data_IF_555139055238
#
_entry.id   IF_555139055238
#
_cell.length_a   1.000
_cell.length_b   1.000
_cell.length_c   1.000
_cell.angle_alpha   90.00
_cell.angle_beta   90.00
_cell.angle_gamma   90.00
#
_symmetry.space_group_name_H-M   'P 1'
#
loop_
_entity.id
_entity.type
_entity.pdbx_description
1 polymer ?
#
# COMPACT_ATOMS: atom_id res chain seq x y z
N UNK A 1 -5.35 28.21 15.97
CA UNK A 1 -5.56 26.86 14.47
C UNK A 1 -6.95 26.16 14.47
N UNK A 2 -7.45 26.15 12.88
CA UNK A 2 -8.64 25.35 13.41
C UNK A 2 -7.94 23.79 13.12
N UNK A 3 -8.80 23.28 13.84
CA UNK A 3 -8.56 21.73 13.46
C UNK A 3 -10.02 21.09 12.90
N UNK A 4 -9.31 20.36 12.51
CA UNK A 4 -10.36 19.05 11.77
C UNK A 4 -10.54 17.71 12.72
N UNK A 5 -11.62 16.71 12.86
CA UNK A 5 -11.85 16.01 13.23
C UNK A 5 -12.54 14.86 11.92
N UNK A 6 -12.16 13.67 11.78
CA UNK A 6 -11.99 12.68 10.43
C UNK A 6 -12.64 11.15 11.43
N UNK A 7 -13.56 10.56 11.16
CA UNK A 7 -14.05 9.42 11.26
C UNK A 7 -13.35 8.67 10.64
N UNK A 8 -13.23 7.14 11.42
CA UNK A 8 -13.01 6.30 10.92
C UNK A 8 -13.92 5.16 10.13
N UNK A 9 -13.86 5.37 8.67
CA UNK A 9 -14.94 4.29 8.12
C UNK A 9 -14.58 2.89 8.31
N UNK A 10 -13.34 2.38 7.86
CA UNK A 10 -13.57 1.38 7.80
C UNK A 10 -11.55 0.76 8.12
N UNK A 11 -11.16 -0.70 7.83
CA UNK A 11 -10.03 -0.82 8.57
C UNK A 11 -9.64 -1.96 7.36
N UNK A 12 -8.09 -1.86 6.84
CA UNK A 12 -7.35 -2.60 5.79
C UNK A 12 -6.92 -4.20 6.68
N UNK A 13 -7.33 -5.16 6.03
CA UNK A 13 -6.95 -6.54 6.35
C UNK A 13 -5.80 -6.50 4.76
N UNK A 14 -4.34 -6.93 5.01
CA UNK A 14 -3.71 -7.07 4.18
C UNK A 14 -2.63 -8.13 4.67
N UNK A 15 -1.83 -8.69 3.66
CA UNK A 15 -0.53 -9.87 3.86
C UNK A 15 0.66 -9.29 4.67
N UNK A 16 0.63 -7.89 4.58
CA UNK A 16 1.44 -6.93 5.52
C UNK A 16 1.56 -6.21 6.63
N UNK A 17 2.08 -7.37 7.88
CA UNK A 17 2.12 -7.25 8.96
C UNK A 17 3.24 -6.10 9.78
N UNK A 18 3.72 -5.58 9.00
CA UNK A 18 5.46 -5.00 9.06
C UNK A 18 5.48 -3.71 8.02
N UNK A 19 6.03 -2.37 8.18
CA UNK A 19 5.97 -1.56 7.28
C UNK A 19 6.94 -1.67 6.08
N UNK A 20 7.79 -2.50 6.82
CA UNK A 20 9.22 -2.97 5.91
C UNK A 20 9.06 -3.63 4.68
N UNK A 21 8.01 -4.20 4.73
CA UNK A 21 7.47 -5.47 3.65
C UNK A 21 6.31 -4.70 2.62
N UNK A 22 5.93 -3.34 2.86
CA UNK A 22 4.75 -2.69 2.23
C UNK A 22 5.61 -1.95 0.96
N UNK A 23 4.92 -2.72 0.16
CA UNK A 23 5.44 -1.60 -1.37
C UNK A 23 5.50 -0.17 -1.05
N UNK A 24 6.62 0.82 -1.59
CA UNK A 24 6.20 2.03 -1.59
C UNK A 24 5.11 3.34 -2.64
N UNK A 25 4.89 2.14 -3.41
CA UNK A 25 3.61 2.73 -4.09
C UNK A 25 2.56 1.59 -4.40
N UNK A 26 1.35 2.10 -4.72
CA UNK A 26 0.41 0.83 -5.05
C UNK A 26 0.91 0.44 -6.91
N UNK A 27 0.89 -0.81 -7.11
CA UNK A 27 0.92 -1.13 -8.27
C UNK A 27 1.98 -2.20 -8.64
N UNK A 28 3.22 -1.76 -7.58
CA UNK A 28 4.66 -2.50 -7.72
C UNK A 28 4.88 -3.97 -7.23
N UNK A 29 3.35 -4.43 -6.31
CA UNK A 29 3.45 -5.76 -5.85
C UNK A 29 1.63 -6.30 -6.43
N UNK A 30 1.36 -6.46 -7.80
CA UNK A 30 0.46 -6.47 -8.43
C UNK A 30 -0.64 -8.18 -7.73
N UNK A 31 0.05 -8.68 -7.45
CA UNK A 31 0.01 -10.19 -6.27
C UNK A 31 -0.87 -9.73 -5.09
N UNK A 32 -0.48 -8.36 -4.58
CA UNK A 32 -1.03 -8.34 -3.44
C UNK A 32 -2.66 -7.84 -2.90
N UNK A 33 -3.24 -8.82 -2.65
CA UNK A 33 -4.54 -8.81 -1.81
C UNK A 33 -4.90 -8.49 -0.43
N UNK A 34 -5.92 -7.52 -0.66
CA UNK A 34 -6.26 -7.25 0.67
C UNK A 34 -7.63 -6.71 0.74
N UNK A 35 -8.41 -6.50 1.92
CA UNK A 35 -9.70 -6.47 2.19
C UNK A 35 -9.79 -5.23 2.65
N UNK A 36 -11.17 -3.88 2.38
CA UNK A 36 -11.34 -2.74 3.51
C UNK A 36 -12.69 -3.50 3.80
N UNK A 37 -12.60 -3.76 5.34
CA UNK A 37 -13.95 -3.84 5.90
C UNK A 37 -14.35 -2.34 6.76
N UNK A 38 -15.50 -2.22 6.07
CA UNK A 38 -16.20 -1.05 6.42
C UNK A 38 -16.27 -1.34 8.35
N UNK A 39 -16.88 -0.25 8.87
CA UNK A 39 -17.27 -0.74 10.41
C UNK A 39 -18.32 0.20 9.96
N UNK A 40 -19.48 -0.11 11.48
CA UNK A 40 -20.55 0.90 11.61
C UNK A 40 -19.87 2.58 12.27
N UNK A 41 -21.26 3.64 11.86
CA UNK A 41 -21.97 2.85 11.00
C UNK A 41 -22.18 3.13 9.77
N UNK A 42 -20.75 3.23 8.38
CA UNK A 42 -20.47 2.75 7.92
C UNK A 42 -20.75 2.05 6.60
N UNK A 43 -20.93 0.46 7.13
CA UNK A 43 -20.81 -0.64 7.11
C UNK A 43 -22.56 -1.00 5.82
N UNK A 44 -23.03 0.20 5.57
CA UNK A 44 -24.43 -0.03 4.84
C UNK A 44 -24.43 0.03 3.24
N UNK A 45 -24.70 -0.88 2.95
CA UNK A 45 -25.06 -1.78 1.21
C UNK A 45 -24.99 -0.08 0.15
N UNK A 46 -25.73 1.08 0.73
CA UNK A 46 -26.45 2.11 0.29
C UNK A 46 -25.12 2.93 -0.25
N UNK A 47 -24.11 2.89 0.66
CA UNK A 47 -23.07 3.56 0.78
C UNK A 47 -21.85 3.18 -0.49
N UNK A 48 -22.01 1.87 -0.55
CA UNK A 48 -21.53 1.39 -1.79
C UNK A 48 -21.90 1.30 -3.21
N UNK A 49 -23.31 1.15 -3.24
CA UNK A 49 -24.16 1.15 -4.00
C UNK A 49 -23.61 1.85 -5.80
N UNK A 50 -23.34 1.30 -6.75
CA UNK A 50 -22.68 1.34 -7.88
C UNK A 50 -21.21 1.32 -7.97
N UNK A 51 -20.46 1.06 -6.46
CA UNK A 51 -19.01 0.98 -6.27
C UNK A 51 -18.70 0.10 -7.40
N UNK A 52 -19.09 -0.50 -7.80
CA UNK A 52 -18.84 -2.23 -8.02
C UNK A 52 -18.54 -2.09 -10.03
N UNK A 53 -18.89 -1.05 -10.08
CA UNK A 53 -18.70 -0.03 -11.56
C UNK A 53 -17.25 0.14 -12.22
N UNK A 54 -16.72 0.15 -11.32
CA UNK A 54 -15.55 0.95 -10.95
C UNK A 54 -14.54 -0.13 -10.55
N UNK A 55 -13.44 0.04 -11.26
CA UNK A 55 -12.10 -0.41 -11.60
C UNK A 55 -11.02 -0.21 -10.70
N UNK A 56 -11.42 1.10 -10.10
CA UNK A 56 -9.88 1.52 -9.18
C UNK A 56 -10.29 2.37 -8.39
N UNK A 57 -9.96 2.82 -7.38
CA UNK A 57 -10.42 3.47 -5.86
C UNK A 57 -9.33 4.25 -5.24
N UNK A 58 -9.64 5.05 -4.95
CA UNK A 58 -8.75 6.04 -3.79
C UNK A 58 -8.73 5.58 -2.40
N UNK A 59 -7.93 4.95 -2.08
CA UNK A 59 -8.22 4.83 -0.36
C UNK A 59 -7.44 6.08 0.30
N UNK A 60 -8.33 7.18 1.21
CA UNK A 60 -7.50 7.59 2.42
C UNK A 60 -7.26 7.07 3.31
N UNK A 61 -6.28 7.17 4.35
CA UNK A 61 -6.04 6.57 5.02
C UNK A 61 -5.11 7.18 5.84
N UNK A 62 -4.82 6.85 7.18
CA UNK A 62 -4.39 7.72 8.45
C UNK A 62 -2.73 6.26 8.50
N UNK A 63 -1.43 7.28 8.37
CA UNK A 63 -0.40 6.68 8.96
C UNK A 63 -0.06 6.77 10.01
N UNK A 64 -1.13 5.62 10.57
CA UNK A 64 -0.98 4.91 12.19
C UNK A 64 0.29 4.93 12.76
N UNK A 65 0.96 4.16 12.36
CA UNK A 65 2.37 3.25 12.73
C UNK A 65 3.36 4.92 13.18
N UNK A 66 3.51 5.51 12.64
CA UNK A 66 4.17 6.52 12.48
C UNK A 66 3.58 8.29 13.06
N UNK A 67 2.60 8.23 13.75
CA UNK A 67 2.07 9.69 14.10
C UNK A 67 2.98 9.64 15.13
N UNK A 68 3.16 8.86 16.12
CA UNK A 68 3.87 9.40 17.46
C UNK A 68 5.17 9.99 16.79
N UNK A 69 6.02 9.85 15.97
CA UNK A 69 7.08 10.69 15.42
C UNK A 69 6.78 11.91 15.06
N UNK A 70 6.10 12.46 14.73
CA UNK A 70 5.40 13.95 14.46
C UNK A 70 5.60 14.40 12.99
N UNK A 71 5.26 15.70 12.84
CA UNK A 71 5.79 16.25 11.42
C UNK A 71 7.24 16.91 11.39
N UNK A 72 7.82 16.10 10.29
CA UNK A 72 9.03 17.07 9.61
C UNK A 72 9.07 17.83 8.69
N UNK A 73 9.57 19.09 8.61
CA UNK A 73 9.81 19.96 7.24
C UNK A 73 10.37 19.20 6.39
N UNK A 74 11.37 18.68 6.76
CA UNK A 74 12.44 17.76 5.47
C UNK A 74 12.68 16.50 5.82
N UNK A 75 12.51 15.54 4.92
CA UNK A 75 13.01 14.17 5.13
C UNK A 75 13.71 13.59 3.55
N UNK A 76 14.07 12.73 4.19
CA UNK A 76 15.30 11.56 3.37
C UNK A 76 14.45 10.92 2.05
N UNK A 77 14.15 10.77 0.75
CA UNK A 77 13.82 10.23 0.40
C UNK A 77 14.71 8.73 0.17
N UNK A 78 14.38 7.53 0.18
CA UNK A 78 15.18 6.49 -0.26
C UNK A 78 15.31 6.44 -1.42
N UNK A 79 14.69 7.22 -2.49
CA UNK A 79 15.30 6.58 -4.29
C UNK A 79 16.22 8.40 -4.40
N UNK A 80 16.21 9.03 -3.74
CA UNK A 80 17.38 9.75 -3.82
C UNK A 80 18.59 9.29 -2.71
N UNK A 81 19.04 8.21 -2.32
CA UNK A 81 20.05 7.44 -2.15
C UNK A 81 20.08 7.91 -0.18
N UNK A 82 18.95 8.21 0.29
CA UNK A 82 19.29 8.44 1.69
C UNK A 82 19.95 9.71 2.41
N UNK A 83 20.43 10.69 1.07
CA UNK A 83 21.32 11.55 1.62
C UNK A 83 20.59 12.84 1.59
N UNK A 84 20.15 13.11 0.40
CA UNK A 84 19.47 13.98 -0.53
C UNK A 84 18.31 14.47 0.68
N UNK A 85 18.14 15.99 1.14
CA UNK A 85 16.98 16.47 1.63
C UNK A 85 15.76 16.73 1.11
N UNK A 86 14.41 16.44 1.07
CA UNK A 86 13.36 17.27 0.24
C UNK A 86 12.38 17.86 1.31
N UNK A 87 11.95 18.90 0.96
CA UNK A 87 10.45 19.46 1.53
C UNK A 87 9.60 17.80 1.75
N UNK A 88 9.12 17.72 2.67
CA UNK A 88 7.98 17.11 3.17
C UNK A 88 6.68 17.09 2.06
N UNK A 89 6.38 18.20 1.97
CA UNK A 89 5.40 18.54 0.49
C UNK A 89 5.81 18.18 -0.66
N UNK A 90 7.06 18.15 -1.05
CA UNK A 90 7.63 17.50 -2.14
C UNK A 90 7.81 15.87 -2.45
N UNK A 91 7.36 15.29 -1.25
CA UNK A 91 7.38 13.56 -1.28
C UNK A 91 5.64 13.45 -0.48
N UNK A 92 5.73 12.11 -1.08
CA UNK A 92 4.96 11.19 0.17
C UNK A 92 5.13 10.38 1.44
N UNK A 93 6.24 10.82 2.05
CA UNK A 93 6.36 11.04 3.70
C UNK A 93 4.96 10.84 4.24
N UNK A 94 5.21 9.84 5.34
CA UNK A 94 4.72 9.42 6.46
C UNK A 94 4.51 10.77 7.76
N UNK A 95 5.33 11.65 7.71
CA UNK A 95 5.89 12.67 8.38
C UNK A 95 5.45 13.87 8.21
N UNK A 96 4.19 13.73 8.10
CA UNK A 96 3.27 15.00 7.33
C UNK A 96 2.66 15.79 8.51
N UNK A 97 2.11 17.23 8.26
CA UNK A 97 1.50 17.87 9.66
C UNK A 97 0.24 17.18 9.75
N UNK A 98 -0.33 16.56 8.57
CA UNK A 98 -1.72 16.09 8.67
C UNK A 98 -1.34 13.85 8.34
N UNK A 99 -0.97 13.10 8.90
CA UNK A 99 -0.60 12.04 8.38
C UNK A 99 -1.27 11.28 7.47
N UNK A 100 -2.07 11.50 6.88
CA UNK A 100 -3.26 11.83 5.77
C UNK A 100 -2.26 10.67 4.55
N UNK A 101 -2.61 9.29 3.91
CA UNK A 101 -2.19 8.80 3.04
C UNK A 101 -2.94 8.59 1.80
N UNK A 102 -2.88 8.43 0.55
CA UNK A 102 -3.45 7.90 -0.48
C UNK A 102 -3.18 6.92 -0.96
N UNK A 103 -3.88 5.76 -1.72
CA UNK A 103 -3.40 4.64 -2.47
C UNK A 103 -4.44 4.36 -3.67
N UNK A 104 -3.87 4.45 -4.63
CA UNK A 104 -4.82 4.05 -5.65
C UNK A 104 -5.15 2.21 -5.86
N UNK A 105 -5.78 1.68 -5.60
CA UNK A 105 -5.93 0.30 -5.75
C UNK A 105 -6.99 -0.34 -6.64
N UNK A 106 -6.73 -1.14 -7.04
CA UNK A 106 -7.90 -2.06 -7.86
C UNK A 106 -8.49 -2.70 -6.76
N UNK A 107 -10.28 -2.11 -7.50
CA UNK A 107 -11.46 -2.91 -6.98
C UNK A 107 -11.81 -4.13 -7.37
N UNK A 108 -11.87 -5.42 -6.68
CA UNK A 108 -12.10 -6.58 -7.37
C UNK A 108 -13.80 -6.89 -6.93
N UNK A 109 -14.07 -6.86 -5.94
CA UNK A 109 -15.33 -7.05 -5.57
C UNK A 109 -15.69 -6.57 -4.60
N UNK A 110 -17.32 -5.72 -4.38
CA UNK A 110 -18.00 -5.54 -3.07
C UNK A 110 -18.38 -6.58 -3.05
N UNK A 111 -18.57 -6.56 -1.68
CA UNK A 111 -19.01 -7.87 -0.98
C UNK A 111 -19.94 -7.34 0.28
N UNK A 112 -21.41 -7.17 0.58
CA UNK A 112 -22.70 -7.09 0.71
C UNK A 112 -23.24 -8.26 1.76
N UNK A 113 -23.11 -7.86 3.05
CA UNK A 113 -23.55 -8.89 3.64
C UNK A 113 -24.92 -8.15 5.23
N UNK A 114 -25.77 -8.41 5.46
CA UNK A 114 -26.26 -7.82 6.32
C UNK A 114 -25.74 -6.74 7.37
N UNK A 115 -24.89 -6.87 7.71
CA UNK A 115 -23.85 -6.10 8.95
C UNK A 115 -22.90 -6.16 8.33
N UNK A 116 -22.11 -6.57 7.05
CA UNK A 116 -20.84 -6.50 6.66
C UNK A 116 -20.99 -5.60 5.36
N UNK A 117 -19.38 -4.66 4.76
CA UNK A 117 -19.46 -4.42 3.63
C UNK A 117 -18.23 -4.52 3.42
N UNK A 118 -17.46 -5.76 2.72
CA UNK A 118 -16.22 -5.73 2.37
C UNK A 118 -15.87 -5.16 1.24
N UNK A 119 -15.34 -4.70 0.36
CA UNK A 119 -14.50 -4.36 -0.57
C UNK A 119 -13.32 -5.52 -0.95
N UNK A 120 -13.22 -6.54 -2.08
CA UNK A 120 -11.93 -7.02 -2.27
C UNK A 120 -11.07 -5.43 -3.57
N UNK A 121 -9.94 -5.68 -2.57
CA UNK A 121 -9.10 -4.95 -3.20
C UNK A 121 -7.58 -5.73 -3.94
N UNK A 122 -7.01 -5.30 -5.08
CA UNK A 122 -5.87 -5.33 -5.79
C UNK A 122 -4.56 -4.85 -5.43
N UNK A 123 -3.32 -5.38 -6.08
CA UNK A 123 -2.57 -4.26 -5.76
C UNK A 123 -1.45 -3.28 -4.84
N UNK A 124 -2.38 -3.48 -3.64
CA UNK A 124 -1.86 -2.65 -2.44
C UNK A 124 -0.79 -2.78 -1.85
N UNK A 125 -0.97 -1.31 -1.09
CA UNK A 125 0.61 -0.93 -0.61
C UNK A 125 0.11 -0.32 0.99
N UNK A 126 -0.67 -1.18 1.32
CA UNK A 126 -1.22 -0.68 2.82
C UNK A 126 -0.93 -2.02 4.13
N UNK A 127 -0.24 -1.28 4.88
CA UNK A 127 -0.41 -2.48 6.42
C UNK A 127 -1.59 -2.72 7.29
N UNK A 128 -1.59 -4.12 7.27
CA UNK A 128 -2.31 -4.58 7.69
C UNK A 128 -3.24 -3.72 9.49
N UNK A 129 -4.19 -3.00 9.07
CA UNK A 129 -4.96 -2.39 10.31
C UNK A 129 -5.00 -1.15 9.86
N UNK A 130 -4.34 -0.70 8.96
CA UNK A 130 -4.96 0.93 8.83
C UNK A 130 -5.78 1.22 8.48
N UNK A 131 -6.44 2.40 9.39
CA UNK A 131 -7.35 2.82 9.25
C UNK A 131 -7.58 3.94 7.65
N UNK A 132 -8.69 3.57 7.62
CA UNK A 132 -9.50 4.46 6.54
C UNK A 132 -10.39 5.66 6.98
N UNK A 133 -10.17 6.51 6.41
CA UNK A 133 -11.23 7.69 6.33
C UNK A 133 -12.01 8.06 5.12
N UNK A 134 -11.77 7.86 4.23
CA UNK A 134 -12.46 8.35 2.72
C UNK A 134 -12.17 7.32 1.89
N UNK A 135 -13.49 6.33 1.00
CA UNK A 135 -12.96 5.95 -0.68
C UNK A 135 -13.54 7.20 -1.64
N UNK A 136 -12.45 6.99 -2.83
CA UNK A 136 -13.34 7.75 -3.95
C UNK A 136 -13.17 6.94 -5.15
N UNK A 137 -13.87 7.01 -6.32
CA UNK A 137 -13.58 6.44 -7.67
C UNK A 137 -12.40 6.85 -8.24
N UNK A 138 -11.41 6.10 -8.99
CA UNK A 138 -10.79 6.70 -9.82
C UNK A 138 -11.60 7.38 -11.01
N UNK A 139 -11.37 8.69 -11.56
CA UNK A 139 -11.74 9.16 -12.77
C UNK A 139 -10.81 9.28 -14.02
N UNK A 140 -10.77 8.70 -14.79
CA UNK A 140 -9.81 8.89 -15.97
C UNK A 140 -9.07 9.98 -16.38
N UNK A 141 -10.51 10.54 -16.67
CA UNK A 141 -10.49 11.39 -17.36
C UNK A 141 -10.18 12.64 -17.04
N UNK A 142 -10.11 12.84 -15.48
CA UNK A 142 -9.24 14.13 -14.79
C UNK A 142 -8.53 13.79 -14.08
N UNK A 143 -7.89 12.47 -13.78
CA UNK A 143 -6.30 12.43 -12.68
C UNK A 143 -5.69 11.43 -13.70
N UNK A 144 -5.38 11.11 -14.81
CA UNK A 144 -5.02 11.06 -15.17
C UNK A 144 -3.99 11.77 -16.43
N UNK A 145 -2.58 12.28 -16.38
CA UNK A 145 -1.65 13.43 -16.91
C UNK A 145 -0.75 11.90 -17.27
N UNK A 146 -0.60 11.60 -18.04
CA UNK A 146 0.54 11.29 -19.00
C UNK A 146 1.70 11.74 -19.16
N UNK A 147 1.72 13.53 -19.51
CA UNK A 147 2.65 14.03 -19.89
C UNK A 147 3.57 14.71 -18.03
N UNK A 148 2.75 14.62 -17.14
CA UNK A 148 2.84 15.19 -16.36
C UNK A 148 4.20 15.02 -15.54
N UNK A 149 4.86 16.12 -15.20
CA UNK A 149 6.58 16.17 -14.53
C UNK A 149 6.41 15.54 -13.16
N UNK A 150 7.43 14.76 -12.59
CA UNK A 150 7.42 13.93 -11.65
C UNK A 150 8.60 13.78 -11.13
N UNK A 151 9.85 15.04 -11.51
CA UNK A 151 10.94 14.66 -10.75
C UNK A 151 11.56 13.59 -10.64
N UNK A 152 11.89 13.25 -9.26
CA UNK A 152 12.63 12.11 -9.11
C UNK A 152 11.77 10.88 -9.32
N UNK A 153 10.32 10.82 -9.38
CA UNK A 153 9.75 9.83 -9.06
C UNK A 153 9.14 9.80 -10.44
N UNK A 154 10.11 10.02 -11.80
CA UNK A 154 8.79 10.12 -13.00
C UNK A 154 8.97 8.22 -13.30
N UNK A 155 9.74 7.39 -12.74
CA UNK A 155 9.56 6.20 -13.92
C UNK A 155 9.52 5.88 -12.43
N UNK A 156 8.73 4.15 -12.51
CA UNK A 156 8.70 3.09 -11.20
C UNK A 156 9.92 2.76 -10.54
N UNK A 157 10.23 2.53 -9.95
CA UNK A 157 11.30 1.36 -9.22
C UNK A 157 11.67 0.59 -9.72
N UNK A 158 12.96 0.05 -10.35
CA UNK A 158 13.12 -1.16 -10.72
C UNK A 158 13.03 -2.45 -9.38
N UNK A 159 12.49 -3.25 -10.12
CA UNK A 159 12.89 -4.81 -9.81
C UNK A 159 13.80 -5.03 -9.64
N UNK A 160 14.89 -4.59 -8.39
CA UNK A 160 16.82 -5.18 -8.44
C UNK A 160 16.90 -6.39 -8.25
N UNK A 161 16.40 -7.22 -7.81
CA UNK A 161 16.26 -8.92 -6.90
C UNK A 161 16.09 -9.40 -7.27
N UNK A 162 17.03 -10.53 -7.86
CA UNK A 162 16.44 -12.06 -8.54
C UNK A 162 16.20 -12.67 -7.07
N UNK A 163 14.66 -13.33 -7.64
CA UNK A 163 14.52 -13.94 -6.53
C UNK A 163 14.19 -15.75 -6.80
N UNK A 164 15.33 -16.43 -6.31
CA UNK A 164 15.18 -17.77 -6.48
C UNK A 164 15.00 -18.49 -5.31
N UNK A 165 14.24 -19.90 -5.20
CA UNK A 165 13.70 -20.73 -4.33
C UNK A 165 14.66 -21.83 -3.85
N UNK A 166 15.09 -22.48 -3.01
CA UNK A 166 15.60 -23.75 -2.94
C UNK A 166 14.54 -24.87 -3.10
N UNK A 167 14.97 -25.90 -3.47
CA UNK A 167 14.36 -26.86 -4.11
C UNK A 167 12.90 -27.75 -2.38
N UNK A 168 13.48 -27.17 -1.50
CA UNK A 168 12.59 -27.54 -0.30
C UNK A 168 11.44 -26.56 -0.17
N UNK A 169 11.88 -25.61 -0.46
CA UNK A 169 10.97 -24.03 -0.72
C UNK A 169 10.03 -23.87 -1.42
N UNK A 170 10.35 -24.52 -3.02
CA UNK A 170 8.97 -25.00 -3.38
C UNK A 170 8.37 -25.95 -3.47
N UNK A 171 8.82 -26.98 -2.76
CA UNK A 171 7.76 -28.11 -2.46
C UNK A 171 6.95 -27.65 -1.19
N UNK A 172 7.63 -26.61 -0.01
CA UNK A 172 6.60 -26.05 0.55
C UNK A 172 5.52 -24.91 0.22
N UNK A 173 6.13 -24.48 -0.82
CA UNK A 173 4.92 -23.39 -1.62
C UNK A 173 4.19 -23.90 -2.30
N UNK A 174 4.37 -25.17 -3.07
CA UNK A 174 3.18 -25.88 -3.42
C UNK A 174 2.30 -26.19 -3.02
N UNK A 175 2.53 -26.55 -1.61
CA UNK A 175 1.61 -26.94 -0.25
C UNK A 175 1.07 -25.48 0.01
N UNK A 176 1.37 -24.88 0.08
CA UNK A 176 0.20 -23.34 0.99
C UNK A 176 -0.29 -22.70 -0.80
N UNK A 177 0.12 -22.92 -1.59
CA UNK A 177 -0.50 -22.17 -2.61
C UNK A 177 -1.87 -22.73 -2.68
N UNK A 178 -1.94 -24.01 -1.98
CA UNK A 178 -3.96 -24.35 -2.36
C UNK A 178 -4.66 -23.70 -1.31
N UNK A 179 -3.83 -23.07 -0.21
CA UNK A 179 -4.49 -22.30 1.09
C UNK A 179 -4.43 -20.50 0.66
N UNK A 180 -3.35 -20.32 0.15
CA UNK A 180 -3.05 -19.11 -0.70
C UNK A 180 -2.50 -18.79 -2.12
N UNK A 181 -3.91 -18.78 -2.85
CA UNK A 181 -3.55 -18.57 -3.88
C UNK A 181 -2.66 -17.40 -4.48
N UNK A 182 -1.59 -17.34 -5.40
CA UNK A 182 -0.39 -16.93 -5.64
C UNK A 182 0.29 -16.16 -4.50
N UNK A 183 0.39 -17.64 -3.95
CA UNK A 183 1.48 -17.04 -2.42
C UNK A 183 3.19 -17.13 -3.20
N UNK A 184 3.67 -17.41 -3.78
CA UNK A 184 4.86 -18.08 -4.46
C UNK A 184 5.04 -16.40 -5.48
N UNK A 185 4.05 -15.97 -6.00
CA UNK A 185 4.19 -15.11 -6.88
C UNK A 185 4.61 -13.86 -6.02
N UNK A 186 3.61 -13.41 -5.18
CA UNK A 186 3.23 -12.39 -3.74
C UNK A 186 5.17 -12.22 -3.37
N UNK A 187 5.89 -13.32 -2.60
CA UNK A 187 7.35 -13.87 -1.94
C UNK A 187 7.87 -12.85 -2.64
N UNK A 188 7.90 -13.46 -4.15
CA UNK A 188 9.11 -13.40 -5.38
C UNK A 188 8.84 -11.82 -5.27
N UNK A 189 7.82 -10.92 -5.85
CA UNK A 189 7.24 -9.67 -5.93
C UNK A 189 7.99 -8.86 -5.00
N UNK A 190 7.16 -9.27 -3.79
CA UNK A 190 7.55 -8.63 -2.61
C UNK A 190 9.69 -8.38 -2.14
N UNK A 191 9.94 -9.52 -2.66
CA UNK A 191 11.44 -9.18 -2.33
C UNK A 191 11.92 -8.83 -3.07
N UNK A 192 11.45 -8.63 -4.76
CA UNK A 192 12.11 -8.24 -5.80
C UNK A 192 12.35 -6.71 -5.71
N UNK A 193 10.95 -5.74 -4.45
CA UNK A 193 11.37 -5.14 -4.30
C UNK A 193 12.64 -4.38 -2.98
N UNK A 194 13.50 -5.19 -3.08
CA UNK A 194 13.98 -5.07 -2.23
C UNK A 194 13.63 -4.41 -0.92
N UNK A 195 13.35 -5.04 0.04
CA UNK A 195 12.20 -4.59 1.64
C UNK A 195 13.50 -4.01 2.57
N UNK A 196 14.91 -3.96 2.21
CA UNK A 196 15.53 -3.77 3.16
C UNK A 196 15.88 -2.17 3.38
N UNK A 197 15.73 -1.69 4.60
CA UNK A 197 16.35 -0.33 4.65
C UNK A 197 17.32 0.07 4.09
N UNK A 198 16.94 1.50 2.76
CA UNK A 198 17.99 2.17 2.38
C UNK A 198 19.35 2.32 2.42
N UNK A 199 19.69 2.32 3.75
CA UNK A 199 21.25 2.29 4.39
C UNK A 199 22.42 0.92 5.02
N UNK A 200 21.23 -0.35 4.51
CA UNK A 200 21.64 -1.32 4.67
C UNK A 200 21.48 -2.20 2.80
N UNK A 201 21.40 -0.86 1.84
CA UNK A 201 21.63 -1.41 0.22
C UNK A 201 23.42 -1.43 0.11
N UNK A 202 23.58 -2.47 -0.32
CA UNK A 202 25.18 -2.64 -0.54
C UNK A 202 26.00 -3.31 0.77
N UNK A 203 25.06 -3.71 1.78
CA UNK A 203 25.70 -4.71 2.07
C UNK A 203 25.59 -6.26 2.11
N UNK A 204 27.26 -6.64 1.55
CA UNK A 204 26.44 -8.02 1.87
C UNK A 204 26.54 -8.82 3.32
N UNK A 205 25.42 -9.30 3.39
CA UNK A 205 24.62 -9.89 5.09
C UNK A 205 24.53 -11.35 4.68
N UNK A 206 25.36 -12.14 4.65
CA UNK A 206 24.91 -13.32 4.86
C UNK A 206 23.91 -13.78 5.70
N UNK A 207 22.86 -12.85 6.26
CA UNK A 207 22.03 -13.40 6.86
C UNK A 207 20.87 -13.56 6.06
N UNK A 208 20.50 -15.19 6.77
CA UNK A 208 19.44 -15.98 5.59
C UNK A 208 18.08 -15.17 7.17
N UNK A 209 16.95 -15.10 6.00
CA UNK A 209 15.67 -14.51 6.52
C UNK A 209 14.95 -15.29 6.48
#
# INVERSE_FOLDING_TARGET
MSSFQFEQIGVIRSPYKEKFAVPRQPGLVKSANGELHLIAPYNQADAVRGLEAFSHLWILFVFHQTMEGGWRPTVRPPRLGGNARMGVFATRSTFRPNPIGMSLVELKEVVCHKDSVILKLGSLDLVDGTPVVDIKPYLPFAESLPDASASYAQSAPAAEMAVSFTAEVEKQLLTLEKRYPQLTLFIREVLAQDPRPAYRKGEETGKTY
#
